data_IF_834210618408
#
_entry.id   IF_834210618408
#
_cell.length_a   1.000
_cell.length_b   1.000
_cell.length_c   1.000
_cell.angle_alpha   90.00
_cell.angle_beta   90.00
_cell.angle_gamma   90.00
#
_symmetry.space_group_name_H-M   'P 1'
#
loop_
_entity.id
_entity.type
_entity.pdbx_description
1 polymer ?
#
# COMPACT_ATOMS: atom_id res chain seq x y z
N UNK A 1 -17.11 48.75 -3.81
CA UNK A 1 -17.62 47.48 -3.56
C UNK A 1 -16.86 46.22 -4.13
N UNK A 2 -15.42 46.45 -3.57
CA UNK A 2 -14.23 45.46 -4.78
C UNK A 2 -13.40 44.63 -3.71
N UNK A 3 -13.98 44.92 -2.10
CA UNK A 3 -12.64 44.30 -1.62
C UNK A 3 -13.85 42.82 -0.69
N UNK A 4 -14.47 42.49 -1.27
CA UNK A 4 -15.38 41.26 -0.31
C UNK A 4 -15.05 39.56 -1.70
N UNK A 5 -14.66 40.06 -2.49
CA UNK A 5 -14.53 39.11 -3.87
C UNK A 5 -13.37 38.25 -3.62
N UNK A 6 -11.95 39.20 -3.02
CA UNK A 6 -10.45 38.53 -2.79
C UNK A 6 -10.45 37.76 -2.10
N UNK A 7 -11.18 37.65 -0.43
CA UNK A 7 -10.76 36.90 0.43
C UNK A 7 -12.12 35.41 0.39
N UNK A 8 -12.83 35.64 -0.31
CA UNK A 8 -13.90 34.08 -0.54
C UNK A 8 -13.39 33.66 -1.47
N UNK A 9 -12.42 33.64 -2.38
CA UNK A 9 -11.66 33.05 -3.42
C UNK A 9 -10.08 32.06 -2.41
N UNK A 10 -9.67 33.02 -1.80
CA UNK A 10 -8.53 32.44 -1.27
C UNK A 10 -8.75 31.70 -0.06
N UNK A 11 -10.32 31.91 0.71
CA UNK A 11 -10.90 30.49 1.57
C UNK A 11 -11.03 29.66 0.70
N UNK A 12 -11.72 29.55 -0.38
CA UNK A 12 -11.78 28.08 -1.36
C UNK A 12 -10.87 27.87 -2.09
N UNK A 13 -9.28 28.16 -2.10
CA UNK A 13 -8.39 27.99 -2.56
C UNK A 13 -7.46 26.77 -0.90
N UNK A 14 -7.90 27.90 -0.18
CA UNK A 14 -7.60 27.21 1.33
C UNK A 14 -8.57 25.90 2.04
N UNK A 15 -9.83 25.84 1.42
CA UNK A 15 -10.51 24.58 1.52
C UNK A 15 -9.89 23.35 0.77
N UNK A 16 -9.60 24.11 -0.28
CA UNK A 16 -9.27 22.83 -1.67
C UNK A 16 -8.13 22.10 -1.27
N UNK A 17 -7.27 22.91 -0.65
CA UNK A 17 -5.85 22.29 -0.38
C UNK A 17 -5.78 21.20 1.25
N UNK A 18 -6.72 21.39 2.27
CA UNK A 18 -7.28 20.77 3.01
C UNK A 18 -8.26 19.37 2.61
N UNK A 19 -8.43 19.10 1.71
CA UNK A 19 -9.22 17.75 1.27
C UNK A 19 -8.19 16.78 1.13
N UNK A 20 -7.97 16.16 2.32
CA UNK A 20 -7.44 14.63 2.47
C UNK A 20 -8.67 13.88 0.93
N UNK A 21 -7.47 13.22 0.48
CA UNK A 21 -8.43 12.48 -1.13
C UNK A 21 -9.76 11.91 -0.69
N UNK A 22 -10.97 12.07 -0.10
CA UNK A 22 -11.94 10.97 0.40
C UNK A 22 -11.55 10.26 -0.93
N UNK A 23 -10.83 9.13 -0.89
CA UNK A 23 -11.07 7.91 -1.67
C UNK A 23 -12.52 7.04 -1.12
N UNK A 24 -13.41 7.25 -2.38
CA UNK A 24 -14.65 6.41 -2.12
C UNK A 24 -13.95 4.68 -1.52
N UNK A 25 -12.98 4.16 -2.19
CA UNK A 25 -12.38 2.74 -1.95
C UNK A 25 -11.40 3.26 -0.39
N UNK A 26 -11.73 2.82 0.76
CA UNK A 26 -10.76 2.54 1.70
C UNK A 26 -10.13 0.91 1.67
N UNK A 27 -10.45 0.39 0.84
CA UNK A 27 -9.98 -1.22 0.65
C UNK A 27 -10.45 -1.93 -0.97
N UNK A 28 -9.45 -2.51 -1.77
CA UNK A 28 -10.23 -2.85 -3.34
C UNK A 28 -9.30 -4.47 -3.10
N UNK A 29 -10.64 -4.98 -3.53
CA UNK A 29 -10.46 -6.55 -4.44
C UNK A 29 -9.19 -6.27 -5.42
N UNK A 30 -8.29 -6.96 -5.13
CA UNK A 30 -7.38 -6.96 -6.00
C UNK A 30 -7.11 -8.57 -7.07
N UNK A 31 -7.58 -9.29 -6.29
CA UNK A 31 -7.27 -10.78 -7.09
C UNK A 31 -8.34 -11.67 -6.42
N UNK A 32 -8.72 -12.58 -6.89
CA UNK A 32 -9.39 -14.15 -6.58
C UNK A 32 -8.93 -15.12 -7.21
N UNK A 33 -8.64 -15.96 -6.92
CA UNK A 33 -8.46 -17.67 -7.34
C UNK A 33 -9.66 -18.86 -7.07
N UNK A 34 -9.78 -18.69 -8.63
CA UNK A 34 -11.55 -20.14 -8.40
C UNK A 34 -10.53 -20.84 -8.85
N UNK A 35 -10.95 -22.37 -8.15
CA UNK A 35 -10.44 -23.91 -8.14
C UNK A 35 -11.24 -24.98 -7.85
N UNK A 36 -11.94 -26.11 -8.40
CA UNK A 36 -12.38 -26.70 -7.92
C UNK A 36 -12.42 -27.25 -6.43
N UNK A 37 -11.19 -27.44 -6.47
CA UNK A 37 -10.75 -27.68 -4.88
C UNK A 37 -11.05 -26.47 -4.08
N UNK A 38 -12.58 -25.63 -3.40
CA UNK A 38 -12.87 -25.19 -2.80
C UNK A 38 -11.84 -24.87 -1.76
N UNK A 39 -11.43 -25.45 -0.87
CA UNK A 39 -10.04 -25.18 0.41
C UNK A 39 -9.30 -24.40 -0.35
N UNK A 40 -8.73 -24.43 -1.48
CA UNK A 40 -7.58 -23.74 -2.32
C UNK A 40 -8.01 -22.42 -2.26
N UNK A 41 -8.97 -21.84 -2.55
CA UNK A 41 -9.79 -20.64 -2.95
C UNK A 41 -9.47 -19.46 -1.95
N UNK A 42 -9.32 -18.07 -2.10
CA UNK A 42 -8.93 -17.49 -1.70
C UNK A 42 -9.00 -15.80 -2.40
N UNK A 43 -9.11 -14.83 -1.81
CA UNK A 43 -8.96 -13.23 -2.44
C UNK A 43 -8.12 -13.04 -1.43
N UNK A 44 -7.41 -11.90 -2.53
CA UNK A 44 -6.88 -10.68 -1.93
C UNK A 44 -7.03 -8.99 -2.21
N UNK A 45 -7.24 -8.49 -1.24
CA UNK A 45 -7.62 -7.07 -0.58
C UNK A 45 -6.06 -6.10 -0.50
N UNK A 46 -6.02 -4.55 -1.07
CA UNK A 46 -5.39 -3.83 -1.09
C UNK A 46 -6.17 -2.73 -0.26
N UNK A 47 -5.24 -2.65 0.58
CA UNK A 47 -5.70 -1.21 1.65
C UNK A 47 -5.32 -0.38 1.13
N UNK A 48 -6.35 0.91 0.67
CA UNK A 48 -5.73 2.04 0.22
C UNK A 48 -5.62 2.84 0.78
N UNK A 49 -6.70 3.30 2.02
CA UNK A 49 -6.76 4.46 2.80
C UNK A 49 -5.63 4.07 4.26
N UNK A 50 -4.87 5.22 4.67
CA UNK A 50 -3.97 4.96 5.55
C UNK A 50 -4.76 4.91 7.01
N UNK A 51 -4.27 4.64 7.64
CA UNK A 51 -5.03 4.37 9.21
C UNK A 51 -6.55 3.75 9.24
N UNK A 52 -6.48 2.79 8.14
CA UNK A 52 -8.19 2.09 8.20
C UNK A 52 -8.22 1.65 9.26
N UNK A 53 -9.85 1.98 9.74
CA UNK A 53 -10.32 0.66 10.73
C UNK A 53 -11.78 -0.05 9.96
N UNK A 54 -11.17 -1.07 9.88
CA UNK A 54 -11.49 -2.24 8.83
C UNK A 54 -12.87 -3.59 9.72
N UNK A 55 -13.23 -2.57 11.26
CA UNK A 55 -13.93 -3.46 12.17
C UNK A 55 -15.40 -3.43 11.66
N UNK A 56 -16.23 -4.41 11.27
CA UNK A 56 -17.47 -4.26 10.93
C UNK A 56 -17.90 -4.62 9.41
N UNK A 57 -16.52 -3.93 8.88
CA UNK A 57 -16.64 -4.37 7.17
C UNK A 57 -17.32 -5.70 6.99
N UNK A 58 -17.11 -6.59 5.88
CA UNK A 58 -18.07 -7.62 5.40
C UNK A 58 -17.56 -7.67 3.68
N UNK A 59 -16.63 -9.13 3.63
CA UNK A 59 -16.76 -9.56 2.68
C UNK A 59 -17.78 -10.20 2.18
N UNK A 60 -17.90 -11.21 1.09
CA UNK A 60 -18.88 -11.66 0.46
C UNK A 60 -18.66 -11.78 -1.05
N UNK A 61 -19.49 -12.91 -1.65
CA UNK A 61 -19.48 -13.61 -2.85
C UNK A 61 -20.78 -13.85 -3.24
N UNK A 62 -21.22 -13.90 -4.95
CA UNK A 62 -22.75 -14.11 -5.16
C UNK A 62 -22.50 -15.54 -5.67
N UNK A 63 -23.44 -15.66 -5.81
CA UNK A 63 -23.90 -17.11 -6.90
C UNK A 63 -23.34 -16.59 -8.59
N UNK A 64 -23.35 -18.08 -9.79
CA UNK A 64 -23.22 -17.71 -10.67
C UNK A 64 -23.74 -16.70 -11.54
N UNK A 65 -25.08 -16.27 -11.37
CA UNK A 65 -25.87 -15.01 -12.13
C UNK A 65 -25.82 -14.09 -11.48
N UNK A 66 -25.04 -13.65 -10.07
CA UNK A 66 -24.72 -12.53 -9.01
C UNK A 66 -26.17 -11.96 -8.74
N UNK A 67 -27.61 -12.85 -8.47
CA UNK A 67 -28.35 -12.96 -8.40
C UNK A 67 -28.60 -12.91 -6.65
N UNK A 68 -27.84 -13.98 -6.09
CA UNK A 68 -28.16 -14.00 -4.46
C UNK A 68 -26.61 -14.09 -4.01
N UNK A 69 -26.50 -13.26 -3.07
CA UNK A 69 -25.39 -12.87 -1.89
C UNK A 69 -25.31 -14.22 -1.29
N UNK A 70 -24.03 -14.36 -1.39
CA UNK A 70 -23.35 -15.84 -0.68
C UNK A 70 -22.86 -15.04 0.75
N UNK A 71 -22.72 -16.05 2.19
CA UNK A 71 -22.22 -15.89 3.30
C UNK A 71 -20.20 -15.06 3.23
N UNK A 72 -19.92 -14.94 4.28
CA UNK A 72 -18.66 -14.37 4.21
C UNK A 72 -18.21 -14.04 5.67
N UNK A 73 -16.66 -13.23 5.51
CA UNK A 73 -16.55 -13.02 6.91
C UNK A 73 -16.68 -11.99 7.41
N UNK A 74 -17.10 -11.24 8.11
CA UNK A 74 -17.42 -10.06 9.04
C UNK A 74 -15.89 -9.89 9.69
N UNK A 75 -15.50 -8.76 9.81
CA UNK A 75 -14.23 -8.31 10.41
C UNK A 75 -14.80 -7.89 11.92
N UNK A 76 -14.18 -9.16 13.20
CA UNK A 76 -14.15 -8.15 14.42
C UNK A 76 -14.10 -7.25 14.64
N UNK A 77 -14.30 -6.99 15.87
CA UNK A 77 -13.77 -5.56 16.90
C UNK A 77 -12.39 -5.98 17.14
N UNK A 78 -11.40 -6.19 16.71
CA UNK A 78 -9.99 -6.95 17.54
C UNK A 78 -9.14 -5.51 16.73
N UNK A 79 -8.18 -5.68 17.83
CA UNK A 79 -6.98 -4.76 17.44
C UNK A 79 -5.89 -4.58 15.50
N UNK A 80 -6.19 -6.01 15.44
CA UNK A 80 -5.60 -6.04 14.24
C UNK A 80 -6.23 -5.60 12.89
N UNK A 81 -7.80 -4.99 12.92
CA UNK A 81 -8.95 -4.46 11.99
C UNK A 81 -8.25 -3.11 12.46
N UNK A 82 -8.00 -2.20 13.72
CA UNK A 82 -8.32 -1.04 13.89
C UNK A 82 -7.22 0.25 13.22
N UNK A 83 -6.21 -0.07 12.80
CA UNK A 83 -5.29 0.47 12.05
C UNK A 83 -4.25 0.23 11.02
N UNK A 84 -5.29 -0.20 10.20
CA UNK A 84 -4.60 -0.80 8.88
C UNK A 84 -3.90 0.28 8.12
N UNK A 85 -2.47 0.05 7.61
CA UNK A 85 -2.01 0.99 6.59
C UNK A 85 -2.20 0.87 5.48
N UNK A 86 -1.91 2.09 4.43
CA UNK A 86 -1.97 2.13 3.05
C UNK A 86 -1.38 0.97 2.40
N UNK A 87 -1.58 0.60 1.68
CA UNK A 87 -0.84 -1.04 1.27
C UNK A 87 -1.06 -1.97 1.77
N UNK A 88 -1.43 -2.30 2.75
CA UNK A 88 -1.37 -3.23 3.53
C UNK A 88 -2.30 -4.44 2.74
N UNK A 89 -1.51 -5.49 2.25
CA UNK A 89 -2.16 -6.63 1.43
C UNK A 89 -2.89 -7.55 2.51
N UNK A 90 -4.23 -8.14 1.97
CA UNK A 90 -4.70 -9.54 2.94
C UNK A 90 -5.13 -10.17 2.08
N UNK A 91 -4.51 -11.48 2.35
CA UNK A 91 -5.18 -12.71 1.67
C UNK A 91 -5.29 -13.41 2.63
N UNK A 92 -6.45 -14.20 2.27
CA UNK A 92 -7.77 -14.53 2.94
C UNK A 92 -8.10 -15.70 2.29
N UNK A 93 -7.87 -16.88 2.53
CA UNK A 93 -8.56 -18.05 2.33
C UNK A 93 -10.09 -18.14 2.66
N UNK A 94 -11.08 -18.53 1.71
CA UNK A 94 -12.23 -18.62 2.18
C UNK A 94 -12.37 -20.03 2.90
N UNK A 95 -11.29 -21.14 3.48
CA UNK A 95 -11.69 -22.05 4.31
C UNK A 95 -10.31 -22.19 5.05
N UNK A 96 -10.05 -23.19 5.53
CA UNK A 96 -8.88 -23.45 6.63
C UNK A 96 -7.76 -23.03 6.00
N UNK A 97 -6.77 -21.93 6.22
CA UNK A 97 -5.57 -22.25 5.76
C UNK A 97 -4.82 -23.46 5.07
N UNK A 98 -4.06 -24.11 4.27
CA UNK A 98 -3.42 -24.90 3.54
C UNK A 98 -2.46 -25.37 4.49
N UNK A 99 -1.32 -26.77 4.28
CA UNK A 99 -0.88 -26.49 5.45
C UNK A 99 0.56 -26.28 4.82
N UNK A 100 0.56 -25.19 3.64
CA UNK A 100 1.60 -25.03 2.76
C UNK A 100 1.39 -23.34 3.53
N UNK A 101 0.56 -22.65 3.95
CA UNK A 101 0.61 -21.30 4.05
C UNK A 101 0.44 -21.27 5.96
N UNK A 102 0.67 -20.25 6.67
CA UNK A 102 1.35 -19.89 7.51
C UNK A 102 0.35 -18.34 7.97
N UNK A 103 -0.61 -18.75 9.12
CA UNK A 103 -1.37 -17.98 9.39
C UNK A 103 -0.19 -16.42 9.66
N UNK A 104 -0.75 -15.43 9.18
CA UNK A 104 0.08 -14.12 9.48
C UNK A 104 -1.20 -13.09 9.82
N UNK A 105 -1.12 -12.65 10.65
CA UNK A 105 -1.58 -11.60 11.74
C UNK A 105 -0.53 -10.07 12.39
N UNK A 106 0.24 -10.42 11.28
CA UNK A 106 1.39 -9.12 11.86
C UNK A 106 2.06 -8.58 10.67
N UNK A 107 0.37 -6.79 11.07
CA UNK A 107 0.57 -5.93 10.13
C UNK A 107 1.68 -5.39 9.79
N UNK A 108 2.71 -5.33 10.56
CA UNK A 108 3.41 -4.29 10.81
C UNK A 108 4.73 -4.34 9.58
N UNK A 109 4.50 -5.49 8.64
CA UNK A 109 5.26 -5.58 6.91
C UNK A 109 4.58 -5.18 6.25
N UNK A 110 3.14 -4.85 6.16
CA UNK A 110 2.36 -4.71 5.34
C UNK A 110 1.49 -5.69 4.55
N UNK A 111 1.70 -6.99 5.07
CA UNK A 111 1.18 -8.27 4.37
C UNK A 111 0.18 -9.07 5.62
N UNK A 112 -0.48 -9.87 5.32
CA UNK A 112 -1.48 -10.55 6.54
C UNK A 112 -2.22 -11.79 5.78
N UNK A 113 -2.09 -12.86 6.48
CA UNK A 113 -2.93 -14.04 5.35
C UNK A 113 -3.59 -14.93 6.53
N UNK A 114 -4.94 -15.22 6.01
CA UNK A 114 -5.89 -15.25 7.51
C UNK A 114 -6.73 -16.68 6.57
N UNK A 115 -7.36 -17.29 7.88
CA UNK A 115 -8.85 -18.43 6.93
C UNK A 115 -9.63 -17.04 7.48
N UNK A 116 -10.60 -16.83 6.25
CA UNK A 116 -12.24 -16.44 6.20
C UNK A 116 -13.05 -16.98 7.75
N UNK A 117 -12.56 -18.41 8.25
CA UNK A 117 -13.19 -19.12 9.16
C UNK A 117 -12.65 -19.01 10.26
N UNK A 118 -11.59 -18.21 10.69
CA UNK A 118 -10.89 -18.14 11.84
C UNK A 118 -11.98 -16.98 12.60
N UNK A 119 -12.43 -17.66 13.92
CA UNK A 119 -13.21 -16.79 14.84
C UNK A 119 -12.48 -15.76 15.68
N UNK A 120 -11.51 -15.73 15.92
CA UNK A 120 -10.24 -14.99 16.36
C UNK A 120 -10.63 -13.26 16.01
N UNK A 121 -10.65 -13.68 14.07
CA UNK A 121 -10.63 -12.81 13.57
C UNK A 121 -12.17 -12.03 12.50
N UNK A 122 -13.13 -12.91 12.44
CA UNK A 122 -13.80 -12.46 11.66
C UNK A 122 -15.64 -13.44 12.24
N UNK A 123 -16.74 -12.99 12.55
CA UNK A 123 -17.85 -12.98 12.42
C UNK A 123 -18.07 -14.25 11.13
N UNK A 124 -18.93 -15.09 11.15
CA UNK A 124 -19.65 -15.66 10.10
C UNK A 124 -20.80 -15.03 9.92
N UNK A 125 -20.77 -14.63 8.48
CA UNK A 125 -21.98 -13.44 7.87
C UNK A 125 -23.26 -14.40 7.05
N UNK A 126 -24.22 -14.43 6.91
CA UNK A 126 -24.90 -15.57 6.03
C UNK A 126 -26.21 -14.36 5.99
N UNK A 127 -25.84 -14.41 4.33
CA UNK A 127 -27.08 -13.21 3.83
C UNK A 127 -28.73 -14.11 3.43
N UNK A 128 -29.91 -13.32 3.35
CA UNK A 128 -30.98 -14.12 3.44
C UNK A 128 -30.42 -15.02 1.44
N UNK A 129 -31.36 -16.35 1.43
CA UNK A 129 -31.27 -17.04 0.27
C UNK A 129 -29.74 -17.69 0.10
N UNK A 130 -28.28 -17.02 0.42
CA UNK A 130 -27.30 -17.61 0.49
C UNK A 130 -26.93 -19.25 1.03
N UNK A 131 -25.69 -19.39 0.64
CA UNK A 131 -25.06 -20.51 1.63
C UNK A 131 -23.91 -19.55 2.34
N UNK A 132 -23.47 -20.89 2.98
CA UNK A 132 -21.97 -20.19 4.09
C UNK A 132 -21.13 -20.64 3.36
N UNK A 133 -20.29 -19.35 3.53
CA UNK A 133 -19.17 -19.36 3.32
C UNK A 133 -19.12 -18.37 2.04
N UNK A 134 -18.07 -18.22 1.11
CA UNK A 134 -17.24 -17.90 0.08
C UNK A 134 -17.26 -19.02 -0.93
N UNK A 135 -17.59 -19.32 -2.43
CA UNK A 135 -16.94 -20.38 -2.74
C UNK A 135 -17.34 -19.67 -4.30
N UNK A 136 -16.19 -19.68 -5.39
CA UNK A 136 -16.20 -19.13 -6.50
C UNK A 136 -16.06 -19.94 -7.57
N UNK A 137 -17.63 -19.68 -8.25
CA UNK A 137 -18.69 -19.97 -9.41
C UNK A 137 -17.61 -20.21 -10.81
N UNK A 138 -17.35 -21.17 -11.43
CA UNK A 138 -16.37 -20.93 -12.70
C UNK A 138 -16.96 -20.07 -13.94
N UNK A 139 -18.34 -20.14 -13.91
CA UNK A 139 -19.26 -19.11 -15.11
C UNK A 139 -19.08 -17.93 -15.11
N UNK A 140 -19.35 -17.52 -13.52
CA UNK A 140 -19.60 -16.25 -13.27
C UNK A 140 -19.15 -16.32 -11.33
N UNK A 141 -19.02 -14.69 -11.15
CA UNK A 141 -19.20 -14.73 -9.39
C UNK A 141 -18.51 -13.29 -8.95
N UNK A 142 -18.43 -12.73 -8.40
CA UNK A 142 -18.48 -11.26 -7.82
C UNK A 142 -17.93 -10.99 -6.07
N UNK A 143 -16.95 -11.12 -6.05
CA UNK A 143 -16.00 -10.77 -4.97
C UNK A 143 -16.41 -9.52 -4.57
N UNK A 144 -17.30 -8.95 -3.02
CA UNK A 144 -17.59 -8.12 -3.02
C UNK A 144 -17.23 -7.09 -1.15
N UNK A 145 -16.63 -6.21 -1.16
CA UNK A 145 -16.32 -5.00 0.20
C UNK A 145 -17.23 -4.78 0.63
N UNK A 146 -18.04 -4.55 1.86
CA UNK A 146 -19.26 -3.76 2.20
C UNK A 146 -18.49 -3.01 3.62
N UNK A 147 -19.11 -1.63 3.64
CA UNK A 147 -18.95 -1.06 5.20
C UNK A 147 -20.48 -1.56 5.91
N UNK A 148 -20.33 -1.62 7.21
CA UNK A 148 -20.85 -2.16 8.38
C UNK A 148 -22.45 -1.64 7.80
N UNK A 149 -22.57 -0.85 6.87
CA UNK A 149 -23.93 -0.17 6.74
C UNK A 149 -24.59 -0.97 5.33
N UNK A 150 -23.78 -1.69 4.39
CA UNK A 150 -24.00 -2.66 3.37
C UNK A 150 -23.41 -1.93 2.52
N UNK A 151 -23.58 -0.78 2.32
CA UNK A 151 -22.66 0.16 1.17
C UNK A 151 -21.73 -0.39 0.31
N UNK A 152 -21.60 -0.15 -0.51
CA UNK A 152 -20.24 -0.95 -1.76
C UNK A 152 -19.42 -0.18 -1.29
N UNK A 153 -18.27 -0.46 -1.24
CA UNK A 153 -16.37 -0.12 -0.97
C UNK A 153 -15.85 -0.35 -2.41
N UNK A 154 -16.01 -1.88 -2.49
CA UNK A 154 -15.29 -2.39 -4.05
C UNK A 154 -15.88 -3.51 -4.69
N UNK A 155 -16.19 -3.67 -5.98
CA UNK A 155 -16.14 -5.00 -5.91
C UNK A 155 -15.14 -5.25 -7.45
N UNK A 156 -14.74 -6.89 -7.35
CA UNK A 156 -14.14 -7.68 -8.71
C UNK A 156 -15.18 -8.72 -9.28
N UNK A 157 -15.75 -8.54 -10.08
CA UNK A 157 -16.28 -9.87 -10.89
C UNK A 157 -16.09 -10.35 -12.12
N UNK A 158 -16.37 -11.64 -12.45
CA UNK A 158 -16.15 -11.74 -14.19
C UNK A 158 -17.99 -12.28 -13.92
N UNK A 159 -18.43 -12.27 -15.19
CA UNK A 159 -19.58 -13.09 -15.57
C UNK A 159 -19.93 -11.75 -16.80
N UNK A 160 -20.31 -12.36 -18.15
CA UNK A 160 -20.96 -11.86 -19.01
C UNK A 160 -22.38 -12.27 -19.78
N UNK A 161 -23.64 -11.72 -19.87
CA UNK A 161 -24.06 -10.51 -19.05
C UNK A 161 -23.72 -10.64 -17.87
N UNK A 162 -23.32 -9.42 -16.59
CA UNK A 162 -23.14 -8.81 -15.35
C UNK A 162 -24.96 -9.25 -14.80
N UNK A 163 -25.17 -9.21 -13.73
CA UNK A 163 -26.16 -9.94 -12.77
C UNK A 163 -26.47 -8.66 -11.93
N UNK A 164 -28.11 -8.69 -11.41
CA UNK A 164 -28.19 -7.45 -10.67
C UNK A 164 -27.35 -7.24 -9.35
N UNK A 165 -26.70 -7.80 -8.60
CA UNK A 165 -25.63 -7.24 -7.62
C UNK A 165 -24.90 -6.63 -8.25
N UNK A 166 -24.19 -7.18 -9.52
CA UNK A 166 -23.23 -5.91 -10.01
C UNK A 166 -23.73 -4.92 -10.30
N UNK A 167 -25.00 -5.07 -11.59
CA UNK A 167 -25.80 -4.15 -12.12
C UNK A 167 -26.09 -2.59 -11.30
N UNK A 168 -26.88 -3.44 -9.94
CA UNK A 168 -27.17 -2.41 -8.72
C UNK A 168 -26.44 -1.28 -7.91
N UNK A 169 -25.57 -2.06 -7.75
CA UNK A 169 -24.44 -1.06 -7.08
C UNK A 169 -23.91 -0.18 -7.48
N UNK A 170 -23.62 0.86 -6.66
CA UNK A 170 -23.44 2.23 -6.79
C UNK A 170 -21.60 2.31 -6.25
N UNK A 171 -21.30 3.15 -6.61
CA UNK A 171 -19.79 3.28 -6.75
C UNK A 171 -18.38 2.20 -6.95
N UNK A 172 -17.56 2.30 -6.44
CA UNK A 172 -16.67 1.64 -7.03
C UNK A 172 -16.58 -0.28 -7.73
N UNK A 173 -16.71 -0.91 -8.69
CA UNK A 173 -16.40 -1.65 -9.63
C UNK A 173 -15.49 -1.62 -10.61
N UNK A 174 -15.71 -3.33 -10.88
CA UNK A 174 -14.66 -3.77 -12.06
C UNK A 174 -14.75 -5.20 -12.04
N UNK A 175 -15.34 -5.55 -13.63
CA UNK A 175 -15.98 -6.71 -13.91
C UNK A 175 -14.73 -6.96 -15.45
N UNK A 176 -14.11 -8.28 -14.92
CA UNK A 176 -13.96 -8.76 -16.21
C UNK A 176 -14.32 -9.23 -17.53
N UNK A 177 -14.59 -8.57 -18.71
CA UNK A 177 -15.27 -8.59 -19.77
C UNK A 177 -15.32 -9.88 -20.30
N UNK A 178 -15.62 -11.07 -19.63
CA UNK A 178 -15.56 -12.34 -20.50
C UNK A 178 -16.85 -13.08 -19.55
N UNK A 179 -17.09 -13.72 -19.92
CA UNK A 179 -18.15 -14.96 -19.35
C UNK A 179 -16.81 -15.44 -18.50
N UNK A 180 -17.70 -17.32 -18.41
CA UNK A 180 -17.43 -18.06 -17.92
C UNK A 180 -15.18 -17.81 -18.42
N UNK A 181 -15.27 -18.13 -16.79
CA UNK A 181 -13.46 -17.89 -16.34
C UNK A 181 -13.31 -19.36 -16.19
N UNK A 182 -13.74 -20.68 -15.48
CA UNK A 182 -13.34 -21.83 -15.16
C UNK A 182 -12.17 -21.84 -14.31
N UNK A 183 -12.51 -23.19 -13.62
CA UNK A 183 -11.61 -23.73 -12.82
C UNK A 183 -10.28 -23.21 -12.79
N UNK A 184 -9.19 -23.18 -11.89
CA UNK A 184 -7.88 -22.69 -12.19
C UNK A 184 -7.07 -21.70 -12.44
N UNK A 185 -8.06 -20.47 -12.05
CA UNK A 185 -7.73 -19.35 -12.93
C UNK A 185 -8.03 -17.95 -11.56
N UNK A 186 -7.17 -17.42 -11.41
CA UNK A 186 -7.14 -15.98 -10.87
C UNK A 186 -8.46 -14.89 -11.78
N UNK A 187 -8.81 -13.99 -11.21
CA UNK A 187 -9.40 -12.64 -11.82
C UNK A 187 -8.67 -11.76 -10.99
N UNK A 188 -8.13 -10.90 -11.45
CA UNK A 188 -7.38 -9.33 -11.07
C UNK A 188 -7.88 -8.72 -11.44
N UNK A 189 -7.23 -7.23 -10.88
CA UNK A 189 -7.21 -5.77 -11.56
C UNK A 189 -5.65 -5.63 -12.13
N UNK A 190 -5.49 -5.16 -13.07
CA UNK A 190 -4.23 -4.74 -13.44
C UNK A 190 -3.39 -3.45 -13.99
N UNK A 191 -4.51 -2.48 -13.61
CA UNK A 191 -4.42 -1.25 -14.08
C UNK A 191 -3.20 -0.52 -13.00
N UNK A 192 -2.54 0.98 -13.46
CA UNK A 192 -1.92 1.40 -12.56
C UNK A 192 -2.10 2.53 -11.97
N UNK A 193 -3.66 2.25 -11.69
CA UNK A 193 -4.04 3.78 -10.47
C UNK A 193 -5.76 3.06 -9.73
N UNK A 194 -6.03 3.87 -8.53
CA UNK A 194 -6.88 3.60 -7.95
C UNK A 194 -8.54 3.36 -9.36
N UNK A 195 -7.95 4.30 -10.38
CA UNK A 195 -9.29 4.27 -11.27
C UNK A 195 -9.27 2.94 -11.34
N UNK A 196 -8.43 2.27 -12.05
CA UNK A 196 -8.64 0.95 -12.69
C UNK A 196 -10.01 0.01 -11.60
N UNK A 197 -9.66 0.29 -10.51
CA UNK A 197 -10.32 -0.58 -9.52
C UNK A 197 -12.16 -0.04 -9.80
N UNK A 198 -12.27 1.26 -10.47
CA UNK A 198 -14.10 1.22 -10.48
C UNK A 198 -14.19 1.54 -12.39
N UNK A 199 -13.75 0.64 -13.47
CA UNK A 199 -13.86 0.90 -14.61
C UNK A 199 -14.61 0.22 -14.96
N UNK A 200 -15.75 -0.04 -14.37
CA UNK A 200 -17.25 -1.29 -15.31
C UNK A 200 -16.46 -2.43 -15.29
N UNK A 201 -17.00 -2.33 -16.54
CA UNK A 201 -16.66 -3.66 -17.56
C UNK A 201 -15.84 -3.39 -17.96
N UNK A 202 -14.86 -4.32 -18.17
CA UNK A 202 -13.20 -4.33 -18.96
C UNK A 202 -12.38 -5.31 -19.04
N UNK A 203 -12.16 -4.96 -20.16
CA UNK A 203 -10.47 -5.90 -21.02
C UNK A 203 -9.49 -5.23 -20.45
N UNK A 204 -9.03 -4.13 -20.22
CA UNK A 204 -8.09 -3.42 -19.71
C UNK A 204 -7.19 -3.10 -18.54
N UNK A 205 -8.13 -3.18 -17.69
CA UNK A 205 -8.14 -3.03 -16.32
C UNK A 205 -7.97 -4.38 -15.32
N UNK A 206 -8.68 -5.69 -15.61
CA UNK A 206 -8.97 -6.83 -15.30
C UNK A 206 -8.85 -7.80 -16.13
N UNK A 207 -8.39 -9.11 -15.83
CA UNK A 207 -8.25 -9.80 -16.76
C UNK A 207 -8.21 -11.02 -15.82
N UNK A 208 -8.77 -12.65 -16.43
CA UNK A 208 -8.65 -13.91 -15.97
C UNK A 208 -7.60 -14.48 -16.17
N UNK A 209 -6.59 -15.60 -16.05
CA UNK A 209 -5.76 -15.91 -16.14
C UNK A 209 -4.87 -17.77 -15.32
N UNK A 210 -4.92 -18.32 -15.75
CA UNK A 210 -3.69 -19.42 -14.89
C UNK A 210 -2.61 -19.19 -14.31
N UNK A 211 -2.24 -17.95 -14.42
CA UNK A 211 -0.84 -17.75 -13.42
C UNK A 211 -1.48 -17.05 -12.17
N UNK A 212 -1.38 -17.06 -10.69
CA UNK A 212 -2.10 -16.24 -9.78
C UNK A 212 -0.64 -15.28 -9.32
N UNK A 213 -1.10 -14.33 -8.32
CA UNK A 213 -0.02 -13.29 -7.73
C UNK A 213 -0.56 -13.27 -6.87
N UNK A 214 -0.57 -14.33 -5.95
CA UNK A 214 -1.34 -13.78 -4.39
C UNK A 214 0.13 -13.63 -3.42
N UNK A 215 -0.37 -12.64 -2.63
CA UNK A 215 0.20 -11.53 -1.84
C UNK A 215 1.06 -11.11 -2.64
N UNK A 216 1.48 -10.63 -3.76
CA UNK A 216 2.51 -9.84 -4.67
C UNK A 216 1.43 -9.06 -5.63
N UNK A 217 2.25 -8.14 -6.31
CA UNK A 217 1.71 -6.83 -7.41
C UNK A 217 1.14 -8.12 -8.77
N UNK A 218 -0.23 -7.35 -9.09
CA UNK A 218 -0.85 -8.45 -10.47
C UNK A 218 0.18 -8.29 -11.56
N UNK A 219 0.87 -8.84 -12.19
CA UNK A 219 2.30 -8.64 -12.68
C UNK A 219 2.05 -9.24 -14.33
N UNK A 220 0.97 -10.28 -14.26
CA UNK A 220 -0.04 -10.65 -15.71
C UNK A 220 -0.84 -9.95 -15.91
N UNK A 221 -0.81 -9.13 -17.22
CA UNK A 221 -1.54 -8.98 -18.28
C UNK A 221 -1.59 -9.71 -19.20
N UNK A 222 -2.48 -10.83 -19.63
CA UNK A 222 -2.29 -11.98 -20.40
C UNK A 222 -2.16 -11.33 -21.40
N UNK A 223 -3.17 -10.34 -22.32
CA UNK A 223 -2.69 -9.95 -23.84
C UNK A 223 -1.60 -8.97 -23.72
N UNK A 224 -0.80 -8.08 -23.08
CA UNK A 224 0.21 -7.35 -22.72
C UNK A 224 1.71 -8.55 -22.91
N UNK A 225 1.27 -9.33 -21.87
CA UNK A 225 2.55 -10.24 -21.56
C UNK A 225 2.59 -11.37 -22.45
N UNK A 226 1.95 -11.66 -23.45
CA UNK A 226 1.77 -12.63 -24.61
C UNK A 226 2.62 -11.82 -25.57
N UNK A 227 3.11 -10.17 -25.30
CA UNK A 227 4.16 -9.27 -26.16
C UNK A 227 5.13 -8.76 -25.64
N UNK A 228 5.81 -9.57 -24.32
CA UNK A 228 6.36 -9.30 -23.97
C UNK A 228 6.71 -8.11 -23.12
N UNK A 229 5.52 -7.61 -23.05
CA UNK A 229 5.46 -6.12 -22.30
C UNK A 229 4.81 -6.40 -20.58
N UNK A 230 5.54 -6.44 -19.69
CA UNK A 230 5.45 -6.54 -17.97
C UNK A 230 4.38 -5.51 -17.94
N UNK A 231 3.18 -6.09 -17.20
CA UNK A 231 2.21 -5.47 -16.58
C UNK A 231 3.28 -4.30 -14.79
N UNK A 232 2.64 -2.99 -14.96
CA UNK A 232 2.98 -1.92 -14.58
C UNK A 232 2.11 -1.92 -12.49
N UNK A 233 1.32 -2.91 -12.79
CA UNK A 233 0.29 -2.74 -11.81
C UNK A 233 1.39 -2.44 -10.40
N UNK A 234 2.38 -3.39 -10.51
CA UNK A 234 3.32 -3.19 -9.15
C UNK A 234 3.55 -1.61 -8.55
N UNK A 235 3.76 -0.91 -9.71
CA UNK A 235 3.87 0.71 -8.94
C UNK A 235 2.64 1.07 -8.61
N UNK A 236 1.58 0.45 -8.80
CA UNK A 236 0.71 1.34 -7.58
C UNK A 236 0.27 0.67 -6.45
N UNK A 237 0.81 -0.38 -6.19
CA UNK A 237 1.09 -1.06 -5.00
C UNK A 237 2.12 -0.39 -4.17
N UNK A 238 3.28 -0.24 -5.01
CA UNK A 238 4.65 0.37 -4.28
C UNK A 238 4.43 1.74 -3.80
N UNK A 239 3.83 2.69 -5.00
CA UNK A 239 3.36 3.82 -4.48
C UNK A 239 2.34 3.96 -2.98
N UNK A 240 1.29 2.93 -3.00
CA UNK A 240 0.19 3.07 -1.99
C UNK A 240 0.43 2.50 -0.94
N UNK A 241 2.05 1.85 -0.79
CA UNK A 241 2.50 1.51 0.47
C UNK A 241 3.69 2.45 1.13
N UNK A 242 4.39 3.48 -0.29
CA UNK A 242 5.09 4.35 0.30
C UNK A 242 4.35 5.47 1.13
N UNK A 243 4.99 6.07 2.31
CA UNK A 243 4.87 7.47 3.09
C UNK A 243 5.03 8.38 2.45
N UNK A 244 4.25 9.13 3.05
CA UNK A 244 3.75 10.38 2.33
C UNK A 244 4.43 11.99 2.67
N UNK A 245 5.17 12.82 2.25
CA UNK A 245 5.58 13.93 3.31
C UNK A 245 4.45 14.68 3.45
N UNK A 246 4.14 15.10 4.16
CA UNK A 246 3.21 16.65 5.03
C UNK A 246 3.24 18.13 3.55
N UNK A 247 4.38 18.39 2.99
CA UNK A 247 4.72 19.84 2.21
C UNK A 247 6.55 18.57 1.73
N UNK A 248 6.30 19.69 0.58
CA UNK A 248 7.71 19.53 -0.22
C UNK A 248 9.13 19.16 0.68
N UNK A 249 9.62 18.01 0.43
CA UNK A 249 10.19 17.97 1.12
C UNK A 249 11.67 18.45 0.86
N UNK A 250 12.22 18.98 2.60
CA UNK A 250 13.80 19.63 2.26
C UNK A 250 14.19 19.39 3.69
N UNK A 251 15.58 19.20 4.16
CA UNK A 251 16.65 19.51 5.31
C UNK A 251 16.82 20.69 5.21
N UNK A 252 16.52 21.31 6.60
CA UNK A 252 17.05 22.30 7.10
C UNK A 252 18.23 22.50 8.13
N UNK A 253 19.13 22.88 7.98
CA UNK A 253 20.20 23.26 9.65
C UNK A 253 19.91 23.80 9.85
N UNK A 254 19.32 23.34 11.58
CA UNK A 254 18.92 24.15 12.32
C UNK A 254 19.81 24.96 13.64
N UNK A 255 21.05 23.97 13.51
CA UNK A 255 22.25 24.47 13.94
C UNK A 255 23.59 24.47 13.80
N UNK A 256 25.28 24.76 13.72
CA UNK A 256 25.89 24.22 13.32
C UNK A 256 26.92 24.42 14.59
N UNK A 257 27.87 23.69 15.24
CA UNK A 257 29.06 23.73 15.65
C UNK A 257 30.44 23.59 15.63
N UNK A 258 31.58 22.83 15.98
CA UNK A 258 32.86 22.28 15.79
C UNK A 258 32.62 20.83 15.75
N UNK A 259 31.79 20.28 16.00
CA UNK A 259 31.79 19.10 16.76
C UNK A 259 29.82 18.70 16.51
N UNK A 260 28.89 19.73 15.71
CA UNK A 260 27.67 18.71 15.91
C UNK A 260 27.29 19.89 14.52
N UNK A 261 26.21 19.11 14.22
CA UNK A 261 24.94 19.71 13.57
C UNK A 261 23.78 19.11 13.46
N UNK A 262 23.08 20.07 13.62
CA UNK A 262 21.59 19.66 13.82
C UNK A 262 20.69 20.02 12.99
N UNK A 263 20.25 18.93 11.98
CA UNK A 263 19.26 19.08 11.39
C UNK A 263 17.50 18.62 11.87
N UNK A 264 16.75 19.31 10.74
CA UNK A 264 15.36 19.03 10.84
C UNK A 264 14.89 18.92 9.49
N UNK A 265 13.91 18.38 8.95
CA UNK A 265 13.18 17.94 7.95
C UNK A 265 11.61 18.14 7.86
N UNK A 266 11.30 17.88 6.62
CA UNK A 266 9.66 17.91 6.62
C UNK A 266 9.29 17.07 7.25
N UNK A 267 7.96 16.82 7.71
CA UNK A 267 7.75 15.48 8.23
C UNK A 267 6.79 14.65 7.26
N UNK A 268 6.79 13.37 7.41
CA UNK A 268 5.99 12.47 6.94
C UNK A 268 4.62 12.58 7.58
N UNK A 269 3.61 12.01 6.66
CA UNK A 269 2.25 11.96 7.51
C UNK A 269 2.44 10.94 7.98
N UNK A 270 1.91 10.35 9.23
CA UNK A 270 1.92 9.24 10.14
C UNK A 270 0.72 9.11 10.84
N UNK A 271 -0.49 9.24 10.63
CA UNK A 271 -1.45 8.70 11.61
C UNK A 271 -1.41 7.96 12.96
N UNK A 272 -0.17 7.25 12.54
CA UNK A 272 -0.54 6.10 13.71
C UNK A 272 1.30 5.84 14.33
N UNK A 273 1.43 6.83 14.63
CA UNK A 273 2.84 6.88 15.06
C UNK A 273 3.39 5.86 15.98
N UNK A 274 2.67 5.23 16.83
CA UNK A 274 2.88 3.91 18.12
C UNK A 274 2.99 3.17 17.47
N UNK A 275 2.63 2.56 16.42
CA UNK A 275 3.52 0.99 15.78
C UNK A 275 4.50 1.12 15.09
N UNK A 276 5.47 2.92 15.01
CA UNK A 276 6.79 2.29 14.53
C UNK A 276 6.70 2.15 13.11
N UNK A 277 6.02 1.56 12.19
CA UNK A 277 6.37 1.06 10.69
C UNK A 277 6.62 2.07 9.85
N UNK A 278 6.65 3.13 10.41
CA UNK A 278 6.71 4.65 9.58
C UNK A 278 8.13 5.60 9.66
N UNK A 279 8.89 5.90 9.16
CA UNK A 279 10.23 6.44 9.59
C UNK A 279 11.14 6.81 8.75
N UNK A 280 12.03 7.78 9.20
CA UNK A 280 13.12 8.48 8.14
C UNK A 280 14.66 7.42 8.28
N UNK A 281 15.09 7.43 6.81
CA UNK A 281 16.66 6.68 7.15
C UNK A 281 17.12 7.89 6.01
N UNK A 282 18.71 8.61 7.52
CA UNK A 282 19.05 9.62 7.52
C UNK A 282 20.43 9.69 6.90
N UNK A 283 21.12 10.37 5.96
CA UNK A 283 22.52 9.90 5.54
C UNK A 283 22.49 11.27 5.02
N UNK A 284 24.19 11.08 5.57
CA UNK A 284 25.11 12.06 5.42
C UNK A 284 26.23 11.77 3.89
N UNK A 285 26.06 12.88 3.29
CA UNK A 285 27.60 12.83 2.24
C UNK A 285 28.53 13.93 2.19
N UNK A 286 29.79 13.36 2.02
CA UNK A 286 30.75 14.53 1.34
C UNK A 286 30.95 15.13 0.34
N UNK A 287 30.32 14.70 -0.63
CA UNK A 287 30.77 15.41 -1.95
C UNK A 287 29.06 15.27 -2.72
N UNK A 288 28.23 15.52 -1.68
CA UNK A 288 27.04 16.14 -2.26
C UNK A 288 26.13 15.33 -3.07
N UNK A 289 26.63 14.00 -2.81
CA UNK A 289 26.11 12.52 -3.51
C UNK A 289 25.80 12.49 -4.77
N UNK A 290 26.84 13.11 -5.19
CA UNK A 290 27.66 12.65 -6.52
C UNK A 290 28.00 11.59 -7.26
N UNK A 291 28.78 10.56 -6.31
CA UNK A 291 28.90 9.30 -6.39
C UNK A 291 27.64 8.15 -5.98
N UNK A 292 25.88 8.88 -5.59
CA UNK A 292 24.94 8.04 -4.56
C UNK A 292 24.79 7.29 -5.94
N UNK A 293 25.15 6.00 -5.72
CA UNK A 293 24.08 4.25 -6.32
C UNK A 293 22.27 4.73 -6.77
N UNK A 294 22.04 4.39 -8.02
CA UNK A 294 20.83 4.96 -8.15
C UNK A 294 19.83 3.43 -8.00
N UNK A 295 20.22 2.50 -6.91
CA UNK A 295 19.56 1.61 -6.34
C UNK A 295 19.74 1.69 -4.77
N UNK A 296 20.64 2.52 -4.23
CA UNK A 296 21.03 1.92 -3.28
C UNK A 296 20.09 2.17 -1.84
N UNK A 297 18.66 2.80 -2.64
CA UNK A 297 17.76 3.29 -1.77
C UNK A 297 16.51 2.23 -2.75
N UNK A 298 16.31 1.23 -2.37
CA UNK A 298 15.16 0.73 -2.95
C UNK A 298 13.82 -0.37 -2.27
N UNK A 299 12.81 -0.58 -2.33
CA UNK A 299 12.03 -1.34 -1.71
C UNK A 299 12.62 -2.94 -1.30
N UNK A 300 11.53 -2.78 -0.30
CA UNK A 300 12.04 -4.23 -0.04
C UNK A 300 13.71 -4.81 1.24
N UNK A 301 14.30 -3.55 0.43
CA UNK A 301 15.68 -3.77 1.24
C UNK A 301 15.54 -3.25 2.74
N UNK A 302 16.38 -3.87 3.58
CA UNK A 302 16.41 -3.30 4.69
C UNK A 302 18.14 -2.49 5.03
N UNK A 303 17.91 -0.96 4.78
CA UNK A 303 18.69 -0.24 5.32
C UNK A 303 19.10 -0.03 6.84
N UNK A 304 20.25 -0.27 7.22
CA UNK A 304 20.82 -0.25 8.76
C UNK A 304 21.74 1.16 9.03
N UNK A 305 21.89 1.58 10.07
CA UNK A 305 23.00 2.72 10.72
C UNK A 305 24.13 1.75 10.15
N UNK A 306 25.49 3.41 9.77
CA UNK A 306 26.58 2.25 9.66
C UNK A 306 26.65 2.36 8.03
N UNK A 307 25.87 2.01 7.27
CA UNK A 307 25.69 1.37 6.05
C UNK A 307 26.11 2.49 5.40
N UNK A 308 26.83 1.99 4.00
CA UNK A 308 27.81 3.32 2.97
C UNK A 308 27.12 2.82 1.38
N UNK A 309 26.97 3.80 0.99
CA UNK A 309 26.35 4.33 -0.48
C UNK A 309 27.13 5.06 -1.10
N UNK A 310 28.58 4.81 -2.37
CA UNK A 310 29.61 5.39 -2.45
C UNK A 310 30.06 6.22 -1.42
N UNK A 311 30.58 7.74 -1.34
CA UNK A 311 30.49 8.05 -0.33
C UNK A 311 29.82 8.26 0.87
N UNK A 312 28.48 8.60 1.00
CA UNK A 312 26.98 8.55 2.01
C UNK A 312 27.35 7.32 3.00
N UNK A 313 26.95 8.14 4.07
CA UNK A 313 26.85 6.98 5.08
C UNK A 313 25.49 7.21 5.61
N UNK A 314 24.57 6.25 6.30
CA UNK A 314 23.85 6.25 7.07
C UNK A 314 23.71 6.63 8.43
N UNK A 315 23.40 8.26 8.92
CA UNK A 315 23.62 8.09 10.38
C UNK A 315 22.86 7.38 11.49
N UNK A 316 21.36 7.35 10.71
CA UNK A 316 20.10 6.75 11.71
C UNK A 316 19.17 5.77 10.80
N UNK A 317 18.58 5.20 11.22
CA UNK A 317 16.90 4.95 10.39
C UNK A 317 16.61 4.79 12.08
N UNK A 318 15.40 5.55 12.24
CA UNK A 318 14.38 5.89 13.03
C UNK A 318 12.72 6.53 12.91
N UNK A 319 11.89 6.07 13.66
CA UNK A 319 10.69 6.09 13.84
C UNK A 319 10.07 7.48 13.65
N UNK A 320 8.89 7.30 13.35
CA UNK A 320 8.14 8.98 13.50
C UNK A 320 8.25 9.75 14.46
N UNK A 321 7.78 8.73 15.85
CA UNK A 321 7.46 8.78 16.82
C UNK A 321 8.71 9.51 17.40
N UNK A 322 9.93 9.49 17.21
CA UNK A 322 11.06 10.27 17.46
C UNK A 322 10.94 11.71 17.18
N UNK A 323 10.11 11.67 16.37
CA UNK A 323 10.19 13.16 15.59
C UNK A 323 11.28 13.17 14.52
N UNK A 324 11.22 14.62 13.96
CA UNK A 324 11.99 14.77 12.88
C UNK A 324 13.26 15.69 12.71
N UNK A 325 13.85 15.65 14.20
CA UNK A 325 14.97 16.43 14.31
C UNK A 325 16.33 15.18 14.32
N UNK A 326 17.59 15.53 14.01
CA UNK A 326 18.43 14.66 14.62
C UNK A 326 19.90 15.96 14.34
N UNK A 327 20.96 14.99 15.63
CA UNK A 327 21.66 15.47 15.47
C UNK A 327 23.16 14.98 15.44
N UNK A 328 23.99 15.02 14.17
CA UNK A 328 25.51 14.67 13.71
C UNK A 328 26.18 15.28 14.63
N UNK A 329 26.67 14.34 15.24
CA UNK A 329 28.06 14.56 15.50
C UNK A 329 29.63 13.50 15.15
N UNK A 330 28.80 13.21 14.15
CA UNK A 330 30.13 11.92 13.78
C UNK A 330 30.46 12.52 13.11
N UNK A 331 32.26 11.98 13.46
CA UNK A 331 33.56 12.33 12.21
C UNK A 331 33.41 13.74 11.36
N UNK A 332 32.57 14.73 12.50
CA UNK A 332 32.71 16.04 11.35
C UNK A 332 34.24 17.12 11.54
N UNK A 333 34.54 17.16 10.51
CA UNK A 333 36.25 17.90 10.12
C UNK A 333 35.77 18.97 9.95
N UNK A 334 36.50 20.28 10.35
CA UNK A 334 36.85 21.29 9.52
C UNK A 334 37.15 21.69 8.40
N UNK A 335 36.24 22.59 7.27
CA UNK A 335 36.81 22.55 6.13
C UNK A 335 36.23 21.80 5.41
N UNK A 336 35.91 20.87 5.73
CA UNK A 336 34.70 20.18 4.69
C UNK A 336 33.40 20.39 4.88
N UNK A 337 32.99 19.88 3.55
CA UNK A 337 31.31 20.53 3.23
C UNK A 337 30.29 18.75 3.30
N UNK A 338 29.07 19.18 3.77
CA UNK A 338 28.48 18.23 4.32
C UNK A 338 26.97 18.09 3.36
N UNK A 339 26.47 17.51 3.00
CA UNK A 339 25.34 17.53 2.59
C UNK A 339 24.35 16.21 3.12
N UNK A 340 23.28 16.98 3.37
CA UNK A 340 22.33 15.30 4.46
C UNK A 340 20.72 15.10 2.84
N UNK A 341 20.71 14.08 3.24
CA UNK A 341 19.31 13.45 2.60
C UNK A 341 18.77 12.90 3.25
N UNK A 342 17.38 12.76 3.27
CA UNK A 342 16.54 11.90 4.13
C UNK A 342 15.57 11.18 3.38
N UNK A 343 15.30 9.81 3.62
CA UNK A 343 14.49 9.33 2.62
C UNK A 343 13.49 8.78 3.75
N UNK A 344 11.79 9.01 3.30
CA UNK A 344 10.68 8.03 4.27
C UNK A 344 11.08 6.64 4.03
N UNK A 345 10.62 5.66 5.26
CA UNK A 345 10.26 4.75 4.65
C UNK A 345 8.63 4.21 5.41
N UNK A 346 8.42 2.97 4.86
CA UNK A 346 7.06 2.52 5.50
C UNK A 346 7.18 0.90 5.95
N UNK A 347 6.86 -0.01 7.12
CA UNK A 347 6.57 -1.01 6.89
C UNK A 347 7.98 -1.44 7.66
N UNK A 348 7.75 -3.00 8.31
CA UNK A 348 8.96 -3.42 8.70
C UNK A 348 9.73 -4.61 7.34
N UNK A 349 10.95 -5.46 7.80
CA UNK A 349 11.01 -6.55 7.06
C UNK A 349 10.11 -7.44 6.68
N UNK A 350 9.61 -7.93 5.68
CA UNK A 350 8.90 -8.91 5.16
C UNK A 350 9.41 -10.29 6.14
N UNK A 351 8.84 -10.74 6.73
CA UNK A 351 8.69 -12.14 6.93
C UNK A 351 8.09 -13.15 6.50
N UNK A 352 7.78 -13.20 5.73
CA UNK A 352 6.94 -14.09 4.79
C UNK A 352 7.40 -14.95 3.32
N UNK A 353 7.62 -14.10 2.61
CA UNK A 353 8.77 -13.96 1.60
C UNK A 353 10.22 -13.09 1.32
N UNK A 354 11.08 -14.22 1.16
CA UNK A 354 12.55 -13.11 0.78
C UNK A 354 12.35 -13.40 -0.65
N UNK A 355 11.77 -12.08 -1.07
CA UNK A 355 11.76 -11.19 -2.47
C UNK A 355 12.24 -9.33 -2.45
N UNK A 356 13.39 -9.44 -3.09
CA UNK A 356 14.19 -8.32 -3.31
C UNK A 356 14.19 -7.51 -4.94
N UNK A 357 13.24 -7.74 -5.85
CA UNK A 357 13.61 -7.32 -6.86
C UNK A 357 11.92 -6.30 -6.94
N UNK A 358 12.55 -5.53 -7.07
CA UNK A 358 11.56 -3.78 -6.62
C UNK A 358 10.11 -3.96 -7.21
N UNK A 359 9.59 -4.73 -8.81
CA UNK A 359 8.57 -5.15 -9.07
C UNK A 359 7.46 -6.43 -8.10
N UNK A 360 8.14 -6.73 -7.29
CA UNK A 360 7.89 -7.51 -5.85
C UNK A 360 8.25 -7.04 -4.87
N UNK A 361 8.65 -6.49 -4.61
CA UNK A 361 9.19 -6.16 -3.54
C UNK A 361 7.89 -5.82 -2.39
N UNK A 362 7.66 -6.95 -1.43
CA UNK A 362 6.76 -6.60 0.38
C UNK A 362 7.65 -6.12 1.13
N UNK A 363 7.06 -6.02 2.17
CA UNK A 363 8.09 -4.96 3.52
C UNK A 363 8.09 -3.70 3.05
N UNK A 364 9.20 -3.67 3.61
CA UNK A 364 10.04 -2.11 3.39
C UNK A 364 9.66 -1.31 2.05
N UNK A 365 8.88 -0.19 2.58
CA UNK A 365 8.92 0.85 1.59
C UNK A 365 10.08 2.13 1.59
N UNK A 366 9.93 2.97 0.30
CA UNK A 366 11.05 3.91 0.59
C UNK A 366 10.30 4.78 -0.33
N UNK A 367 10.46 6.11 0.08
CA UNK A 367 10.22 7.22 -0.73
C UNK A 367 11.24 7.70 -2.00
N UNK A 368 11.61 6.46 -2.48
CA UNK A 368 13.06 6.22 -3.66
C UNK A 368 12.90 7.66 -4.68
N UNK A 369 11.90 8.40 -5.02
CA UNK A 369 11.71 9.23 -5.90
C UNK A 369 11.97 10.80 -5.37
N UNK A 370 11.37 10.63 -4.36
CA UNK A 370 11.04 11.62 -3.16
C UNK A 370 11.68 11.76 -1.91
N UNK A 371 12.92 12.73 -1.90
CA UNK A 371 13.37 12.89 -0.70
C UNK A 371 13.92 13.93 -0.04
N UNK A 372 13.91 14.42 0.96
CA UNK A 372 14.74 16.18 1.44
C UNK A 372 16.21 15.87 1.90
N UNK A 373 16.44 16.58 1.50
CA UNK A 373 17.93 16.98 1.02
C UNK A 373 18.27 18.54 1.10
N UNK A 374 19.00 18.52 1.98
CA UNK A 374 19.67 20.12 2.35
C UNK A 374 20.67 20.74 1.05
N UNK A 375 20.40 22.08 1.37
CA UNK A 375 21.80 22.65 0.51
C UNK A 375 23.42 22.51 1.22
N UNK A 376 24.49 22.28 0.83
CA UNK A 376 25.29 22.01 1.05
C UNK A 376 25.79 22.66 2.36
N UNK A 377 26.33 22.34 3.79
CA UNK A 377 26.94 23.18 4.52
C UNK A 377 28.50 22.87 4.71
N UNK A 378 29.16 23.99 4.51
CA UNK A 378 30.26 24.22 4.87
C UNK A 378 31.17 24.18 5.88
N UNK A 379 31.37 23.44 6.70
CA UNK A 379 32.50 23.63 8.08
C UNK A 379 33.29 25.19 7.78
N UNK A 380 33.70 25.81 8.59
CA UNK A 380 34.45 26.70 8.45
C UNK A 380 35.85 26.25 9.24
N UNK A 381 36.87 26.40 8.64
CA UNK A 381 38.00 26.08 9.20
C UNK A 381 37.92 27.56 10.99
N UNK A 382 38.68 26.77 11.50
CA UNK A 382 39.05 27.38 13.19
C UNK A 382 39.37 28.96 12.39
N UNK A 383 39.41 30.29 13.03
CA UNK A 383 40.08 31.12 13.26
C UNK A 383 41.42 30.97 13.37
N UNK A 384 42.28 31.53 12.52
CA UNK A 384 43.85 31.63 12.51
C UNK A 384 44.27 32.39 13.53
N UNK A 385 45.19 32.10 14.63
CA UNK A 385 45.32 32.35 16.00
C UNK A 385 45.82 33.79 15.89
#
# INVERSE_FOLDING_TARGET
MIRNRSITVLLALLAACAMSQVSAQEMVVSEYYNIQFVEAEWSEFLVVQDNFNAVGYMISDANTDQTVRQGGPQFRDVPLWRNLRAGTIIVLWHRALPATATIDTNAADGYLELSSIDQRFFNTLLFPGGVDGMNMADAGDLVHIMRPDTSNVHMLGHDKPTGPIYNNATGPKVNFDSGAVGAGRSNRVTGRTLAAYSMGITKDSAVAGFNDSRGLPNRWDLARTFQGVPNINHWFWRETREPQWSASPTVTLVSRTAQKHVIEWTSLIDANQQDSTTGYVILRDTLNFASFPANAIRDGQMIVKGARFGTSVVLDVRPTILGNRFTDSVNLLCGQSYTYRVYGYRYKQDDQLAVTDDTTARGRQYTELKWAQSPVVTKPNPPNP
#
